data_IF_676510820030
#
_entry.id   IF_676510820030
#
_cell.length_a   1.000
_cell.length_b   1.000
_cell.length_c   1.000
_cell.angle_alpha   90.00
_cell.angle_beta   90.00
_cell.angle_gamma   90.00
#
_symmetry.space_group_name_H-M   'P 1'
#
loop_
_entity.id
_entity.type
_entity.pdbx_description
1 polymer ?
#
# COMPACT_ATOMS: atom_id res chain seq x y z
N UNK A 1 22.74 -28.45 -32.58
CA UNK A 1 21.52 -28.82 -32.01
C UNK A 1 22.10 -30.04 -31.17
N UNK A 2 21.33 -30.38 -29.97
CA UNK A 2 22.20 -31.10 -29.14
C UNK A 2 20.88 -32.40 -30.35
N UNK A 3 21.02 -33.33 -29.92
CA UNK A 3 20.40 -34.58 -30.44
C UNK A 3 19.60 -35.05 -29.10
N UNK A 4 18.21 -34.78 -29.21
CA UNK A 4 17.39 -35.09 -28.48
C UNK A 4 17.70 -36.41 -27.51
N UNK A 5 17.90 -36.91 -26.64
CA UNK A 5 17.74 -38.43 -26.64
C UNK A 5 16.18 -38.77 -26.31
N UNK A 6 16.17 -39.70 -27.04
CA UNK A 6 14.92 -40.36 -27.71
C UNK A 6 15.28 -41.66 -26.80
N UNK A 7 13.85 -42.39 -26.46
CA UNK A 7 13.79 -42.73 -25.55
C UNK A 7 12.49 -43.60 -25.95
N UNK A 8 12.23 -44.74 -24.83
CA UNK A 8 10.93 -45.60 -25.54
C UNK A 8 10.85 -46.31 -24.01
N UNK A 9 9.15 -46.50 -23.72
CA UNK A 9 8.28 -47.20 -23.09
C UNK A 9 8.31 -48.70 -23.38
N UNK A 10 8.58 -49.37 -22.82
CA UNK A 10 8.77 -50.83 -23.20
C UNK A 10 7.01 -51.76 -22.78
N UNK A 11 6.93 -53.24 -23.53
CA UNK A 11 5.84 -52.98 -23.71
C UNK A 11 5.16 -53.94 -22.83
N UNK A 12 5.87 -54.07 -21.26
CA UNK A 12 4.90 -54.06 -20.07
C UNK A 12 4.60 -53.11 -19.67
N UNK A 13 5.31 -51.93 -19.52
CA UNK A 13 4.43 -51.00 -19.03
C UNK A 13 3.46 -50.38 -20.05
N UNK A 14 3.12 -50.83 -21.20
CA UNK A 14 1.87 -50.36 -21.98
C UNK A 14 0.78 -50.88 -22.11
N UNK A 15 -0.56 -50.33 -22.16
CA UNK A 15 -1.79 -50.71 -22.16
C UNK A 15 -1.88 -50.44 -23.78
N UNK A 16 -2.50 -50.94 -24.51
CA UNK A 16 -2.99 -50.77 -25.88
C UNK A 16 -4.47 -51.11 -26.43
N UNK A 17 -4.55 -50.31 -26.99
CA UNK A 17 -6.18 -50.24 -27.45
C UNK A 17 -6.48 -49.59 -29.43
N UNK A 18 -7.17 -49.89 -29.62
CA UNK A 18 -7.07 -49.64 -31.48
C UNK A 18 -8.71 -49.25 -31.31
N UNK A 19 -8.77 -48.04 -32.19
CA UNK A 19 -9.65 -47.09 -32.17
C UNK A 19 -10.06 -46.69 -33.97
N UNK A 20 -11.43 -46.04 -34.34
CA UNK A 20 -11.27 -45.20 -35.43
C UNK A 20 -10.36 -43.53 -35.46
N UNK A 21 -9.67 -43.80 -36.50
CA UNK A 21 -8.92 -42.23 -36.46
C UNK A 21 -9.75 -41.21 -36.52
N UNK A 22 -10.84 -40.99 -36.85
CA UNK A 22 -11.70 -39.84 -36.77
C UNK A 22 -12.00 -39.46 -35.51
N UNK A 23 -11.67 -40.52 -34.30
CA UNK A 23 -12.17 -39.29 -32.79
C UNK A 23 -11.09 -38.20 -32.30
N UNK A 24 -11.47 -37.35 -31.76
CA UNK A 24 -10.92 -36.47 -31.36
C UNK A 24 -10.31 -37.16 -29.69
N UNK A 25 -8.62 -36.37 -29.40
CA UNK A 25 -8.10 -36.97 -28.68
C UNK A 25 -8.56 -37.28 -27.13
N UNK A 26 -9.47 -36.67 -26.84
CA UNK A 26 -10.39 -36.90 -25.22
C UNK A 26 -11.38 -37.75 -25.32
N UNK A 27 -12.18 -37.80 -26.23
CA UNK A 27 -12.48 -39.29 -26.54
C UNK A 27 -11.99 -40.30 -26.68
N UNK A 28 -10.97 -40.32 -27.54
CA UNK A 28 -10.29 -41.58 -27.72
C UNK A 28 -9.30 -41.80 -26.35
N UNK A 29 -8.62 -40.84 -24.99
CA UNK A 29 -8.36 -41.09 -23.87
C UNK A 29 -9.87 -41.67 -23.13
N UNK A 30 -10.66 -41.32 -22.76
CA UNK A 30 -11.65 -42.12 -22.30
C UNK A 30 -12.50 -43.10 -23.01
N UNK A 31 -12.63 -43.41 -24.00
CA UNK A 31 -12.69 -44.55 -24.37
C UNK A 31 -11.73 -45.90 -24.18
N UNK A 32 -10.55 -45.60 -24.49
CA UNK A 32 -9.85 -46.28 -24.12
C UNK A 32 -9.40 -46.29 -22.91
N UNK A 33 -9.58 -45.79 -21.66
CA UNK A 33 -9.28 -46.26 -20.18
C UNK A 33 -10.92 -46.89 -19.33
N UNK A 34 -11.86 -46.55 -20.52
CA UNK A 34 -12.99 -47.76 -19.92
C UNK A 34 -12.89 -48.45 -20.49
N UNK A 35 -12.10 -48.82 -21.90
CA UNK A 35 -12.41 -49.93 -22.47
C UNK A 35 -10.86 -51.19 -22.00
N UNK A 36 -10.02 -50.57 -21.04
CA UNK A 36 -8.86 -50.90 -20.42
C UNK A 36 -9.17 -51.36 -19.00
N UNK A 37 -10.41 -50.64 -18.67
CA UNK A 37 -10.74 -50.99 -16.98
C UNK A 37 -9.65 -50.31 -16.37
N UNK A 38 -9.13 -49.24 -16.67
CA UNK A 38 -7.74 -48.96 -15.79
C UNK A 38 -8.46 -47.86 -14.76
N UNK A 39 -7.74 -47.94 -13.51
CA UNK A 39 -8.21 -46.99 -12.46
C UNK A 39 -7.79 -45.87 -12.36
N UNK A 40 -8.18 -44.53 -11.80
CA UNK A 40 -7.62 -43.31 -11.52
C UNK A 40 -7.02 -43.07 -13.22
N UNK A 41 -7.68 -42.72 -14.10
CA UNK A 41 -7.17 -41.61 -15.34
C UNK A 41 -6.09 -41.26 -15.42
N UNK A 42 -6.58 -40.43 -14.29
CA UNK A 42 -5.07 -38.97 -14.41
C UNK A 42 -3.71 -39.93 -13.67
N UNK A 43 -3.63 -40.96 -13.85
CA UNK A 43 -2.13 -41.79 -13.39
C UNK A 43 -1.48 -41.84 -14.71
N UNK A 44 -2.88 -41.49 -15.94
CA UNK A 44 -1.97 -42.36 -17.21
C UNK A 44 -1.62 -41.44 -18.24
N UNK A 45 -0.79 -41.20 -19.07
CA UNK A 45 -0.94 -40.78 -20.10
C UNK A 45 -0.95 -41.52 -21.36
N UNK A 46 -1.17 -40.46 -22.88
CA UNK A 46 -2.02 -40.75 -24.20
C UNK A 46 -0.69 -41.05 -24.97
N UNK A 47 -0.13 -41.54 -25.52
CA UNK A 47 0.33 -41.34 -27.08
C UNK A 47 -0.64 -41.94 -28.37
N UNK A 48 -0.85 -41.31 -29.55
CA UNK A 48 -1.72 -41.76 -30.58
C UNK A 48 -0.98 -42.02 -31.87
N UNK A 49 -0.87 -43.24 -32.13
CA UNK A 49 -0.69 -43.03 -33.56
C UNK A 49 -1.40 -43.37 -34.48
N UNK A 50 -1.98 -41.95 -35.47
CA UNK A 50 -2.97 -42.18 -36.24
C UNK A 50 -2.03 -42.63 -37.88
N UNK A 51 -3.09 -43.40 -38.14
CA UNK A 51 -2.49 -44.38 -39.35
C UNK A 51 -3.59 -45.12 -40.40
N UNK A 52 -4.26 -44.43 -41.59
CA UNK A 52 -5.19 -44.88 -42.56
C UNK A 52 -6.52 -44.78 -41.09
N UNK A 53 -7.18 -45.24 -41.14
CA UNK A 53 -8.62 -44.98 -40.72
C UNK A 53 -8.26 -45.77 -39.20
N UNK A 54 -7.32 -46.31 -38.93
CA UNK A 54 -6.72 -46.60 -37.53
C UNK A 54 -6.52 -45.27 -36.44
N UNK A 55 -6.75 -45.25 -35.09
CA UNK A 55 -5.70 -44.85 -34.21
C UNK A 55 -5.28 -45.96 -33.21
N UNK A 56 -4.35 -46.23 -33.55
CA UNK A 56 -3.17 -46.62 -32.54
C UNK A 56 -3.26 -46.01 -31.53
N UNK A 57 -3.78 -46.68 -29.82
CA UNK A 57 -3.58 -45.48 -28.51
C UNK A 57 -3.16 -46.31 -27.92
N UNK A 58 -1.95 -45.60 -27.05
CA UNK A 58 -0.94 -46.49 -26.35
C UNK A 58 -1.22 -45.66 -24.91
N UNK A 59 -1.32 -46.18 -23.79
CA UNK A 59 -1.05 -45.64 -22.69
C UNK A 59 -0.33 -46.22 -21.32
N UNK A 60 0.52 -45.34 -21.12
CA UNK A 60 1.48 -45.28 -19.95
C UNK A 60 1.20 -45.04 -18.88
N UNK A 61 1.77 -45.44 -17.94
CA UNK A 61 1.60 -44.68 -16.35
C UNK A 61 2.53 -43.44 -16.06
N UNK A 62 2.51 -42.39 -15.62
CA UNK A 62 3.39 -41.24 -15.81
C UNK A 62 4.70 -41.42 -14.94
N UNK A 63 4.56 -42.57 -14.10
CA UNK A 63 5.64 -42.63 -13.09
C UNK A 63 6.71 -43.43 -14.22
N UNK A 64 6.38 -43.77 -15.28
CA UNK A 64 7.39 -44.42 -16.29
C UNK A 64 8.01 -43.51 -17.13
N UNK A 65 7.15 -42.02 -16.87
CA UNK A 65 7.81 -41.01 -17.50
C UNK A 65 9.23 -39.82 -17.35
N UNK A 66 9.45 -40.01 -16.23
CA UNK A 66 10.19 -39.26 -15.27
C UNK A 66 11.11 -38.91 -16.00
N UNK A 67 11.76 -37.62 -15.48
CA UNK A 67 12.94 -37.17 -16.58
C UNK A 67 13.03 -37.44 -17.69
N UNK A 68 12.24 -38.00 -18.39
CA UNK A 68 12.41 -38.49 -20.06
C UNK A 68 12.03 -36.62 -21.16
N UNK A 69 12.83 -36.77 -22.23
CA UNK A 69 12.62 -35.68 -22.99
C UNK A 69 11.58 -35.78 -23.93
N UNK A 70 11.59 -36.80 -24.69
CA UNK A 70 10.94 -37.18 -26.03
C UNK A 70 10.81 -39.17 -25.95
N UNK A 71 9.10 -39.33 -25.69
CA UNK A 71 9.42 -40.87 -25.04
C UNK A 71 8.55 -41.44 -26.02
N UNK A 72 9.03 -42.25 -26.43
CA UNK A 72 7.38 -43.26 -27.86
C UNK A 72 7.37 -44.70 -27.26
N UNK A 73 6.47 -45.20 -27.69
CA UNK A 73 5.53 -46.82 -27.71
C UNK A 73 6.98 -47.75 -28.15
N UNK A 74 7.68 -48.67 -27.28
CA UNK A 74 8.19 -49.59 -28.15
C UNK A 74 7.86 -49.92 -29.15
N UNK A 75 6.55 -50.55 -29.11
CA UNK A 75 5.96 -51.81 -30.52
C UNK A 75 6.16 -50.54 -31.83
N UNK A 76 6.08 -49.27 -32.13
CA UNK A 76 6.57 -48.43 -33.10
C UNK A 76 7.53 -48.61 -33.49
N UNK A 77 8.70 -48.44 -33.03
CA UNK A 77 10.05 -48.80 -33.37
C UNK A 77 10.38 -49.27 -34.16
N UNK A 78 9.96 -50.51 -34.25
CA UNK A 78 9.88 -51.87 -35.33
C UNK A 78 9.27 -51.65 -36.49
N UNK A 79 8.66 -50.25 -36.89
CA UNK A 79 8.19 -49.73 -38.28
C UNK A 79 9.75 -49.56 -38.96
N UNK A 80 10.71 -48.82 -38.14
CA UNK A 80 12.03 -48.59 -38.75
C UNK A 80 12.69 -50.25 -39.60
N UNK A 81 12.13 -51.23 -39.18
CA UNK A 81 13.47 -52.26 -39.93
C UNK A 81 12.80 -52.54 -41.19
N UNK A 82 11.63 -51.74 -41.88
CA UNK A 82 11.18 -51.80 -43.02
C UNK A 82 11.37 -50.52 -43.99
N UNK A 83 12.01 -50.44 -44.87
CA UNK A 83 12.25 -51.60 -46.00
C UNK A 83 13.71 -51.81 -45.60
N UNK A 84 14.20 -51.09 -44.54
CA UNK A 84 15.73 -51.27 -44.89
C UNK A 84 16.38 -52.66 -44.47
N UNK A 85 16.13 -53.00 -43.56
CA UNK A 85 16.17 -54.48 -42.61
C UNK A 85 15.51 -55.60 -42.97
N UNK A 86 14.68 -55.15 -43.28
CA UNK A 86 13.10 -56.44 -43.38
C UNK A 86 12.89 -55.92 -45.15
N UNK A 87 12.46 -57.16 -45.95
CA UNK A 87 12.21 -57.27 -47.73
C UNK A 87 10.51 -57.54 -47.52
N UNK A 88 9.97 -58.28 -46.67
CA UNK A 88 9.10 -58.74 -46.92
C UNK A 88 8.01 -57.71 -45.97
N UNK A 89 6.85 -58.08 -46.97
CA UNK A 89 5.51 -56.76 -46.63
C UNK A 89 4.84 -57.17 -45.63
N UNK A 90 4.67 -58.39 -45.38
CA UNK A 90 4.18 -58.55 -43.98
C UNK A 90 4.68 -59.11 -43.21
N UNK A 91 5.00 -58.94 -41.91
CA UNK A 91 6.37 -59.47 -41.04
C UNK A 91 5.56 -58.85 -39.66
N UNK A 92 5.99 -59.96 -38.74
CA UNK A 92 5.62 -59.44 -37.01
C UNK A 92 6.97 -59.51 -36.07
N UNK A 93 7.10 -59.11 -34.99
CA UNK A 93 8.30 -58.70 -34.38
C UNK A 93 7.20 -59.42 -33.04
N UNK A 94 8.19 -60.66 -32.78
CA UNK A 94 7.56 -61.62 -30.91
C UNK A 94 8.72 -60.79 -30.31
N UNK A 95 8.16 -60.21 -29.34
CA UNK A 95 9.23 -59.54 -27.78
C UNK A 95 9.12 -60.42 -26.32
N UNK A 96 10.19 -61.14 -26.29
CA UNK A 96 10.13 -61.89 -25.43
C UNK A 96 10.50 -61.08 -23.87
N UNK A 97 9.71 -60.98 -23.13
CA UNK A 97 9.47 -59.92 -21.66
C UNK A 97 9.85 -61.64 -20.37
N UNK A 98 9.79 -61.26 -19.58
CA UNK A 98 10.31 -61.96 -18.16
C UNK A 98 8.74 -62.86 -18.07
N UNK A 99 8.04 -61.67 -17.89
CA UNK A 99 6.49 -62.15 -16.99
C UNK A 99 5.35 -62.37 -18.61
N UNK A 100 5.69 -61.55 -19.38
CA UNK A 100 4.76 -61.71 -20.68
C UNK A 100 5.34 -61.48 -22.02
N UNK A 101 5.04 -61.90 -23.38
CA UNK A 101 5.35 -61.48 -24.74
C UNK A 101 4.55 -60.84 -25.27
N UNK A 102 4.85 -60.29 -26.36
CA UNK A 102 4.32 -59.58 -27.11
C UNK A 102 4.41 -59.62 -28.43
N UNK A 103 3.28 -59.56 -29.30
CA UNK A 103 3.57 -59.80 -30.73
C UNK A 103 3.15 -58.35 -31.36
N UNK A 104 4.00 -57.11 -31.85
CA UNK A 104 3.66 -56.49 -32.95
C UNK A 104 4.34 -56.74 -34.02
N UNK A 105 2.49 -56.85 -35.21
CA UNK A 105 2.17 -56.58 -36.60
C UNK A 105 2.23 -55.22 -37.56
N UNK A 106 3.17 -55.59 -38.69
CA UNK A 106 2.94 -54.54 -39.41
C UNK A 106 2.90 -55.25 -40.75
N UNK A 107 2.26 -54.03 -41.57
CA UNK A 107 2.24 -54.28 -43.10
C UNK A 107 2.90 -53.01 -43.71
N UNK A 108 4.11 -53.94 -44.15
CA UNK A 108 5.33 -52.49 -44.88
C UNK A 108 5.83 -51.66 -43.67
N UNK A 109 5.72 -50.96 -43.72
CA UNK A 109 5.60 -49.20 -43.22
C UNK A 109 4.47 -49.14 -41.97
N UNK A 110 3.59 -49.87 -42.50
CA UNK A 110 2.33 -49.98 -41.34
C UNK A 110 2.24 -50.51 -40.23
N UNK A 111 1.93 -49.90 -38.90
CA UNK A 111 1.65 -50.37 -37.94
C UNK A 111 0.15 -51.58 -37.80
N UNK A 112 0.11 -52.68 -37.97
CA UNK A 112 -1.61 -53.01 -37.46
C UNK A 112 -1.79 -53.06 -36.24
N UNK A 113 -1.20 -53.85 -35.31
CA UNK A 113 -1.21 -53.74 -34.31
C UNK A 113 -0.34 -54.37 -32.89
N UNK A 114 -0.97 -54.59 -31.89
CA UNK A 114 -0.44 -55.22 -30.40
C UNK A 114 -0.95 -56.12 -30.22
N UNK A 115 -0.62 -57.57 -29.91
CA UNK A 115 -1.08 -58.59 -28.93
C UNK A 115 -0.01 -59.35 -28.06
N UNK A 116 -1.08 -59.02 -26.72
CA UNK A 116 -0.07 -60.01 -25.30
C UNK A 116 -0.83 -61.41 -25.86
N UNK A 117 0.73 -61.52 -25.46
CA UNK A 117 0.95 -63.50 -25.11
C UNK A 117 0.92 -63.53 -23.51
N UNK A 118 0.22 -63.55 -23.00
CA UNK A 118 0.44 -63.96 -21.58
C UNK A 118 0.65 -65.11 -21.09
N UNK A 119 0.99 -66.58 -21.84
CA UNK A 119 1.54 -67.61 -21.34
C UNK A 119 2.77 -67.57 -21.75
N UNK A 120 3.42 -66.45 -22.47
CA UNK A 120 4.58 -66.80 -23.11
C UNK A 120 5.94 -65.82 -22.67
N UNK A 121 5.80 -66.23 -21.31
CA UNK A 121 6.92 -64.96 -20.39
C UNK A 121 8.55 -66.02 -20.16
N UNK A 122 9.22 -65.48 -20.54
CA UNK A 122 10.24 -66.37 -20.49
C UNK A 122 10.27 -67.13 -18.76
N UNK A 123 10.41 -66.56 -17.72
CA UNK A 123 9.64 -67.72 -16.98
C UNK A 123 9.43 -68.85 -16.68
N UNK A 124 8.35 -68.41 -17.59
CA UNK A 124 7.52 -69.80 -17.22
C UNK A 124 7.66 -70.61 -18.60
N UNK A 125 8.70 -70.44 -19.11
CA UNK A 125 9.19 -71.39 -20.37
C UNK A 125 10.66 -72.16 -20.24
N UNK A 126 11.14 -71.12 -19.38
CA UNK A 126 12.61 -71.56 -18.54
C UNK A 126 12.36 -72.74 -17.83
N UNK A 127 10.85 -73.02 -17.48
CA UNK A 127 10.52 -74.25 -15.96
C UNK A 127 10.16 -75.25 -16.40
N UNK A 128 9.63 -75.31 -18.31
CA UNK A 128 9.22 -76.30 -18.85
C UNK A 128 10.15 -77.26 -18.99
N UNK A 129 9.60 -78.55 -19.14
CA UNK A 129 10.48 -79.68 -19.29
C UNK A 129 10.37 -80.16 -20.97
N UNK A 130 9.08 -79.70 -21.34
CA UNK A 130 8.26 -80.03 -22.85
C UNK A 130 7.44 -78.76 -23.72
N UNK A 131 8.89 -78.53 -24.19
CA UNK A 131 8.45 -76.37 -25.07
C UNK A 131 8.16 -76.97 -25.96
N UNK A 132 8.41 -77.62 -26.86
CA UNK A 132 7.45 -78.41 -28.27
C UNK A 132 6.17 -78.13 -28.13
N UNK A 133 5.61 -79.00 -27.44
CA UNK A 133 4.37 -79.32 -26.89
C UNK A 133 3.34 -77.96 -26.43
N UNK A 134 3.98 -77.19 -25.61
CA UNK A 134 3.95 -75.62 -25.36
C UNK A 134 3.59 -75.01 -26.24
N UNK A 135 4.53 -74.92 -28.00
CA UNK A 135 4.32 -74.01 -28.54
C UNK A 135 3.17 -74.86 -29.40
N UNK A 136 2.88 -75.71 -29.72
CA UNK A 136 2.04 -76.66 -30.38
C UNK A 136 0.37 -76.09 -29.65
N UNK A 137 0.75 -76.30 -28.34
CA UNK A 137 -1.37 -76.16 -27.63
C UNK A 137 -1.60 -75.25 -27.63
N UNK A 138 -0.78 -73.97 -28.02
CA UNK A 138 -1.29 -72.82 -27.49
C UNK A 138 -1.85 -71.76 -28.52
N UNK A 139 -1.89 -72.44 -29.96
CA UNK A 139 -2.41 -71.83 -31.38
C UNK A 139 -1.06 -70.64 -31.55
N UNK A 140 -0.30 -70.41 -31.30
CA UNK A 140 0.38 -69.18 -31.48
C UNK A 140 0.84 -69.46 -33.10
N UNK A 141 1.10 -70.21 -33.79
CA UNK A 141 1.26 -70.65 -34.98
C UNK A 141 0.29 -70.03 -35.80
N UNK A 142 -0.86 -69.90 -35.90
CA UNK A 142 -2.22 -69.43 -36.58
C UNK A 142 -1.77 -68.22 -36.77
N UNK A 143 -1.39 -67.66 -35.42
CA UNK A 143 -1.40 -65.93 -35.49
C UNK A 143 -0.10 -65.68 -35.97
N UNK A 144 1.11 -66.27 -35.76
CA UNK A 144 2.21 -65.75 -36.49
C UNK A 144 2.36 -65.90 -38.25
N UNK A 145 1.84 -67.24 -38.43
CA UNK A 145 1.83 -68.02 -39.99
C UNK A 145 0.93 -67.03 -40.75
N UNK A 146 0.45 -66.06 -40.32
CA UNK A 146 -0.37 -64.88 -41.35
C UNK A 146 0.70 -64.31 -41.73
N UNK A 147 1.66 -63.90 -41.45
CA UNK A 147 2.69 -62.95 -41.91
C UNK A 147 4.13 -63.64 -43.07
N UNK A 148 4.23 -62.96 -43.27
CA UNK A 148 5.59 -63.41 -44.34
C UNK A 148 7.12 -63.75 -43.49
N UNK A 149 7.03 -63.57 -42.53
CA UNK A 149 8.34 -63.20 -42.09
C UNK A 149 8.10 -62.84 -40.29
N UNK A 150 8.68 -63.61 -39.58
CA UNK A 150 8.53 -63.39 -37.75
C UNK A 150 10.13 -63.31 -37.50
N UNK A 151 10.32 -61.94 -36.57
CA UNK A 151 11.26 -61.41 -36.02
C UNK A 151 11.33 -62.09 -34.52
N UNK A 152 12.20 -62.40 -34.02
CA UNK A 152 12.05 -62.54 -32.38
C UNK A 152 13.14 -61.90 -31.57
N UNK A 153 12.80 -60.87 -30.33
CA UNK A 153 13.44 -60.17 -29.60
C UNK A 153 13.34 -61.05 -28.22
N UNK A 154 14.82 -61.21 -27.92
CA UNK A 154 15.18 -62.09 -26.71
C UNK A 154 15.07 -63.33 -26.53
N UNK A 155 14.89 -63.96 -27.75
CA UNK A 155 14.59 -65.65 -28.06
C UNK A 155 15.53 -66.37 -27.43
N UNK A 156 16.23 -66.22 -25.54
CA UNK A 156 16.75 -67.21 -25.15
C UNK A 156 16.18 -68.17 -24.53
N UNK A 157 15.22 -68.94 -24.91
CA UNK A 157 14.96 -70.08 -24.61
C UNK A 157 14.23 -70.90 -26.44
N UNK A 158 14.93 -70.81 -27.46
CA UNK A 158 14.77 -71.28 -28.27
C UNK A 158 13.55 -71.25 -29.37
N UNK A 159 13.13 -70.41 -29.23
CA UNK A 159 11.42 -70.08 -29.74
C UNK A 159 12.08 -70.27 -31.45
N UNK A 160 12.64 -69.38 -31.63
CA UNK A 160 13.15 -69.32 -33.18
C UNK A 160 13.69 -70.60 -33.82
N UNK A 161 14.76 -71.12 -33.24
CA UNK A 161 14.71 -72.70 -33.37
C UNK A 161 13.90 -73.18 -34.33
N UNK A 162 12.97 -73.40 -32.93
CA UNK A 162 11.86 -74.42 -33.24
C UNK A 162 11.32 -73.67 -34.48
N UNK A 163 10.52 -72.62 -34.64
CA UNK A 163 9.74 -71.92 -35.25
C UNK A 163 9.97 -71.85 -36.70
N UNK A 164 11.61 -72.20 -36.99
CA UNK A 164 12.11 -72.16 -38.14
C UNK A 164 11.98 -73.35 -39.28
N UNK A 165 11.47 -74.47 -38.15
CA UNK A 165 10.94 -75.51 -39.11
C UNK A 165 9.66 -75.64 -39.72
N UNK A 166 8.93 -74.39 -39.19
CA UNK A 166 7.39 -74.43 -39.56
C UNK A 166 7.28 -73.27 -40.65
N UNK A 167 7.98 -71.86 -40.15
CA UNK A 167 7.86 -70.75 -40.96
C UNK A 167 9.32 -69.58 -41.36
N UNK A 168 9.19 -68.75 -41.84
CA UNK A 168 10.79 -67.62 -41.98
C UNK A 168 10.45 -66.84 -41.12
N UNK A 169 11.97 -67.61 -40.24
CA UNK A 169 12.09 -66.43 -39.31
C UNK A 169 13.89 -66.11 -38.91
N UNK A 170 13.88 -65.10 -38.03
CA UNK A 170 14.85 -64.64 -38.01
C UNK A 170 14.62 -63.93 -36.72
N UNK A 171 16.31 -63.69 -36.08
CA UNK A 171 16.46 -63.30 -35.14
C UNK A 171 16.82 -61.37 -34.82
N UNK A 172 16.80 -60.73 -34.27
CA UNK A 172 16.18 -59.35 -34.27
C UNK A 172 18.17 -58.76 -33.94
N UNK A 173 19.06 -59.73 -33.38
CA UNK A 173 20.22 -59.66 -32.80
C UNK A 173 21.11 -60.06 -33.55
N UNK A 174 20.78 -60.86 -35.20
CA UNK A 174 21.22 -61.21 -36.35
C UNK A 174 21.05 -60.21 -37.55
N UNK A 175 20.05 -59.08 -37.19
CA UNK A 175 20.15 -57.98 -38.55
C UNK A 175 20.71 -56.62 -37.64
N UNK A 176 20.74 -56.44 -36.46
CA UNK A 176 21.60 -55.45 -35.73
C UNK A 176 22.52 -55.91 -34.26
N UNK A 177 23.27 -55.33 -34.74
CA UNK A 177 24.58 -55.67 -33.70
C UNK A 177 24.13 -54.51 -32.09
N UNK A 178 24.95 -54.68 -30.81
CA UNK A 178 24.92 -53.83 -30.05
C UNK A 178 23.60 -52.76 -29.68
N UNK A 179 22.88 -53.39 -28.72
CA UNK A 179 21.56 -52.72 -28.93
C UNK A 179 20.70 -52.41 -29.60
N UNK A 180 20.05 -53.39 -30.40
CA UNK A 180 19.52 -53.08 -31.16
C UNK A 180 17.78 -52.27 -31.10
N UNK A 181 17.66 -52.23 -30.25
CA UNK A 181 16.08 -51.27 -29.91
C UNK A 181 16.43 -49.79 -29.78
N UNK A 182 17.49 -49.26 -29.46
CA UNK A 182 18.35 -48.47 -29.32
C UNK A 182 18.55 -47.64 -30.70
N UNK A 183 19.19 -48.74 -31.43
CA UNK A 183 19.08 -47.93 -33.03
C UNK A 183 18.16 -47.55 -33.65
N UNK A 184 17.43 -48.88 -33.81
CA UNK A 184 15.69 -48.57 -34.06
C UNK A 184 15.47 -47.25 -33.96
N UNK A 185 15.15 -47.23 -32.67
CA UNK A 185 14.50 -45.95 -31.94
C UNK A 185 15.33 -44.49 -32.81
N UNK A 186 16.46 -44.81 -32.62
CA UNK A 186 16.94 -43.11 -33.87
C UNK A 186 16.88 -43.12 -35.28
N UNK A 187 16.26 -44.52 -35.62
CA UNK A 187 16.04 -44.23 -37.10
C UNK A 187 14.71 -43.36 -37.31
N UNK A 188 13.72 -43.54 -36.25
CA UNK A 188 12.31 -43.62 -36.44
C UNK A 188 11.73 -42.12 -36.13
N UNK A 189 10.80 -42.06 -37.19
CA UNK A 189 10.54 -40.19 -36.76
C UNK A 189 9.14 -40.27 -36.83
N UNK A 190 8.27 -40.11 -35.63
CA UNK A 190 7.18 -40.03 -35.24
C UNK A 190 6.82 -38.54 -35.19
N UNK A 191 5.27 -38.39 -35.70
CA UNK A 191 5.01 -37.08 -35.22
C UNK A 191 4.91 -36.88 -33.47
N UNK A 192 4.55 -35.21 -33.35
CA UNK A 192 4.52 -34.96 -31.62
C UNK A 192 3.29 -35.89 -31.26
N UNK A 193 2.31 -36.05 -31.50
CA UNK A 193 1.01 -36.78 -31.31
C UNK A 193 1.26 -38.19 -30.48
N UNK A 194 2.59 -38.97 -30.87
CA UNK A 194 2.69 -39.99 -30.69
C UNK A 194 3.86 -40.04 -29.38
N UNK A 195 4.72 -38.57 -28.94
CA UNK A 195 5.16 -38.28 -27.95
C UNK A 195 4.50 -38.57 -26.90
N UNK A 196 4.95 -39.40 -26.15
CA UNK A 196 3.99 -39.66 -24.77
C UNK A 196 4.07 -38.27 -23.73
N UNK A 197 5.44 -37.39 -23.64
CA UNK A 197 5.89 -36.29 -23.39
C UNK A 197 5.24 -35.35 -24.29
N UNK A 198 3.79 -34.68 -23.91
CA UNK A 198 2.98 -33.61 -24.69
C UNK A 198 3.81 -32.37 -23.68
N UNK A 199 4.61 -31.52 -24.91
CA UNK A 199 4.75 -30.08 -25.34
C UNK A 199 3.77 -29.60 -25.48
N UNK A 200 3.26 -28.43 -24.37
CA UNK A 200 2.14 -27.63 -24.10
C UNK A 200 3.22 -26.51 -24.53
N UNK A 201 3.57 -26.11 -25.52
CA UNK A 201 4.07 -24.79 -26.03
C UNK A 201 2.43 -23.78 -25.96
N UNK A 202 2.61 -23.95 -24.48
CA UNK A 202 1.71 -22.32 -24.18
C UNK A 202 2.26 -21.34 -24.52
N UNK A 203 1.37 -20.79 -25.73
CA UNK A 203 2.26 -19.30 -26.57
C UNK A 203 1.84 -18.62 -25.73
N UNK A 204 2.55 -18.05 -24.46
CA UNK A 204 2.66 -17.11 -23.56
C UNK A 204 2.67 -15.74 -24.46
N UNK A 205 2.95 -15.65 -25.77
CA UNK A 205 3.07 -14.58 -26.51
C UNK A 205 1.65 -13.39 -26.13
N UNK A 206 0.57 -13.75 -26.92
CA UNK A 206 -0.61 -12.89 -26.35
C UNK A 206 -0.73 -12.84 -25.00
N UNK A 207 -0.39 -13.42 -24.02
CA UNK A 207 -0.82 -12.86 -23.06
C UNK A 207 0.27 -11.99 -22.33
N UNK A 208 1.57 -12.23 -22.37
CA UNK A 208 3.02 -10.72 -22.38
C UNK A 208 2.28 -9.81 -23.13
N UNK A 209 1.63 -9.84 -24.28
CA UNK A 209 1.15 -8.77 -24.68
C UNK A 209 -0.16 -7.93 -24.14
N UNK A 210 -1.23 -8.89 -23.86
CA UNK A 210 -2.27 -8.11 -23.09
C UNK A 210 -1.49 -7.69 -21.91
N UNK A 211 -0.59 -7.93 -20.58
CA UNK A 211 -0.44 -7.17 -20.00
C UNK A 211 0.51 -6.33 -20.14
N UNK A 212 1.31 -5.99 -21.22
CA UNK A 212 1.90 -5.02 -21.66
C UNK A 212 0.96 -3.55 -22.26
N UNK A 213 0.14 -4.27 -23.07
CA UNK A 213 -1.09 -3.49 -23.20
C UNK A 213 -1.82 -2.31 -22.19
N UNK A 214 -2.31 -3.60 -20.74
CA UNK A 214 -3.22 -3.07 -20.15
C UNK A 214 -1.94 -2.43 -19.30
N UNK A 215 -0.72 -2.47 -18.81
CA UNK A 215 0.16 -1.27 -18.13
C UNK A 215 0.34 -0.19 -18.86
N UNK A 216 0.61 -0.27 -19.84
CA UNK A 216 0.68 0.94 -20.64
C UNK A 216 -0.62 2.09 -20.99
N UNK A 217 -1.63 1.20 -20.69
CA UNK A 217 -3.27 2.23 -20.53
C UNK A 217 -3.15 2.69 -19.17
N UNK A 218 -2.65 1.83 -18.22
CA UNK A 218 -2.11 2.35 -16.99
C UNK A 218 -1.54 3.68 -16.67
N UNK A 219 -0.41 3.63 -17.44
CA UNK A 219 0.47 4.42 -16.97
C UNK A 219 0.14 5.96 -17.75
N UNK A 220 -0.44 5.64 -18.92
CA UNK A 220 -1.13 6.75 -19.63
C UNK A 220 -2.19 7.25 -19.06
N UNK A 221 -2.97 6.60 -18.16
CA UNK A 221 -3.79 7.22 -17.27
C UNK A 221 -3.98 7.75 -16.22
N UNK A 222 -2.37 7.09 -15.33
CA UNK A 222 -1.95 7.78 -14.25
C UNK A 222 -1.29 9.14 -14.94
N UNK A 223 -0.16 9.21 -15.76
CA UNK A 223 0.24 10.05 -16.32
C UNK A 223 -1.22 11.51 -16.84
N UNK A 224 -2.26 11.29 -17.01
CA UNK A 224 -3.10 12.25 -17.27
C UNK A 224 -3.53 12.71 -16.25
N UNK A 225 -4.24 12.44 -15.06
CA UNK A 225 -4.87 12.17 -13.33
C UNK A 225 -3.47 13.23 -13.09
N UNK A 226 -1.58 12.77 -13.75
CA UNK A 226 -1.00 14.28 -12.91
C UNK A 226 -0.98 14.88 -13.43
N UNK A 227 -1.50 15.01 -14.50
CA UNK A 227 -1.03 16.42 -15.43
C UNK A 227 -2.20 17.44 -15.44
N UNK A 228 -3.22 16.77 -15.25
CA UNK A 228 -4.49 17.47 -15.19
C UNK A 228 -5.17 17.99 -13.80
N UNK A 229 -4.79 16.66 -12.95
CA UNK A 229 -5.79 17.03 -11.56
C UNK A 229 -4.86 17.54 -10.78
N UNK A 230 -3.62 17.42 -10.29
CA UNK A 230 -2.42 17.28 -9.35
C UNK A 230 -2.03 19.14 -9.53
N UNK A 231 -2.42 20.12 -10.52
CA UNK A 231 -2.06 21.11 -10.30
C UNK A 231 -3.28 22.52 -9.79
N UNK A 232 -4.34 21.39 -9.64
CA UNK A 232 -5.85 22.03 -9.04
C UNK A 232 -5.55 20.95 -7.40
N UNK A 233 -4.97 20.06 -7.32
CA UNK A 233 -4.94 19.71 -6.53
C UNK A 233 -3.92 20.62 -4.97
N UNK A 234 -2.69 20.70 -5.85
CA UNK A 234 -2.03 21.58 -4.86
C UNK A 234 -2.04 22.91 -4.81
N UNK A 235 -3.18 23.54 -5.86
CA UNK A 235 -3.44 24.95 -5.68
C UNK A 235 -4.35 24.87 -4.59
N UNK A 236 -5.59 24.04 -4.57
CA UNK A 236 -6.15 23.93 -3.22
C UNK A 236 -5.85 23.77 -2.12
N UNK A 237 -4.39 22.53 -2.04
CA UNK A 237 -3.74 22.53 -1.16
C UNK A 237 -3.24 24.03 -0.54
N UNK A 238 -3.31 24.94 -1.40
CA UNK A 238 -2.27 26.07 -0.66
C UNK A 238 -3.12 27.16 -0.30
N UNK A 239 -4.60 26.89 -0.82
CA UNK A 239 -5.98 27.97 -0.52
C UNK A 239 -6.44 27.66 0.54
N UNK A 240 -6.56 26.36 0.89
CA UNK A 240 -6.79 25.55 2.56
C UNK A 240 -5.58 26.13 3.19
N UNK A 241 -4.26 25.81 3.61
CA UNK A 241 -3.35 26.75 4.34
C UNK A 241 -3.47 27.93 4.44
N UNK A 242 -3.90 28.86 3.07
CA UNK A 242 -3.63 30.31 3.49
C UNK A 242 -4.71 30.63 3.94
N UNK A 243 -6.17 30.00 3.82
CA UNK A 243 -7.10 30.33 4.78
C UNK A 243 -7.37 30.29 6.31
N UNK A 244 -6.26 28.85 6.40
CA UNK A 244 -6.35 28.88 7.78
C UNK A 244 -5.13 29.84 8.81
N UNK A 245 -4.29 30.33 7.91
CA UNK A 245 -3.82 31.55 8.32
C UNK A 245 -4.30 32.46 8.92
N UNK A 246 -5.47 33.30 7.72
CA UNK A 246 -6.30 34.05 7.49
C UNK A 246 -7.57 34.38 9.03
N UNK A 247 -7.41 33.19 8.78
CA UNK A 247 -8.90 32.64 10.24
C UNK A 247 -7.88 33.22 11.39
N UNK A 248 -6.88 32.69 11.77
CA UNK A 248 -6.13 32.38 13.00
C UNK A 248 -5.32 34.80 13.23
N UNK A 249 -5.24 34.89 12.10
CA UNK A 249 -4.90 36.80 11.48
C UNK A 249 -6.21 37.27 12.29
N UNK A 250 -7.80 36.51 11.50
CA UNK A 250 -8.94 37.16 11.98
C UNK A 250 -9.49 37.66 13.56
N UNK A 251 -9.37 35.99 14.03
CA UNK A 251 -9.61 35.87 15.84
C UNK A 251 -8.52 36.74 16.30
N UNK A 252 -7.40 37.20 16.06
CA UNK A 252 -6.48 37.72 17.27
C UNK A 252 -7.16 38.89 16.50
N UNK A 253 -7.15 39.74 15.64
CA UNK A 253 -7.44 41.25 15.28
C UNK A 253 -9.04 41.11 16.26
N UNK A 254 -9.84 40.48 15.80
CA UNK A 254 -10.79 40.80 16.62
C UNK A 254 -10.79 40.39 18.18
N UNK A 255 -9.70 39.88 18.91
CA UNK A 255 -9.72 39.70 20.72
C UNK A 255 -8.86 41.28 20.44
N UNK A 256 -7.97 41.76 19.96
CA UNK A 256 -7.89 43.13 20.24
C UNK A 256 -8.90 43.86 19.43
N UNK A 257 -9.58 44.24 18.77
CA UNK A 257 -10.54 44.88 18.97
C UNK A 257 -11.47 44.93 20.19
N UNK A 258 -12.03 43.92 20.45
CA UNK A 258 -12.47 43.48 21.89
C UNK A 258 -11.97 44.42 23.40
N UNK A 259 -10.69 44.46 23.08
CA UNK A 259 -9.59 45.05 24.00
C UNK A 259 -9.70 46.11 23.81
N UNK A 260 -9.61 46.68 23.17
CA UNK A 260 -9.61 48.14 22.57
C UNK A 260 -11.55 48.77 22.96
N UNK A 261 -12.23 47.97 22.39
CA UNK A 261 -13.44 48.59 22.62
C UNK A 261 -13.88 48.60 24.10
N UNK A 262 -13.47 47.99 25.10
CA UNK A 262 -13.39 47.70 26.71
C UNK A 262 -12.60 48.45 27.07
N UNK A 263 -11.21 49.28 26.72
CA UNK A 263 -10.79 49.96 27.00
C UNK A 263 -11.14 51.90 26.59
N UNK A 264 -11.53 52.04 25.77
CA UNK A 264 -12.47 53.19 25.00
C UNK A 264 -13.94 53.36 26.18
N UNK A 265 -14.48 52.03 26.64
CA UNK A 265 -16.12 52.25 27.10
C UNK A 265 -15.17 52.52 28.97
N UNK A 266 -13.75 52.26 29.35
CA UNK A 266 -13.26 52.78 31.00
C UNK A 266 -12.90 53.81 30.74
N UNK A 267 -12.49 53.86 29.38
CA UNK A 267 -11.65 55.49 29.20
C UNK A 267 -12.94 57.07 29.53
N UNK A 268 -14.25 56.46 28.42
CA UNK A 268 -15.52 57.60 28.23
C UNK A 268 -15.83 57.32 30.03
N UNK A 269 -16.01 56.37 30.92
CA UNK A 269 -16.29 56.15 32.29
C UNK A 269 -15.61 57.26 33.09
N UNK A 270 -13.89 57.06 32.99
CA UNK A 270 -13.17 57.76 33.60
C UNK A 270 -13.40 59.18 33.45
N UNK A 271 -13.49 59.40 32.33
CA UNK A 271 -13.84 61.12 31.57
C UNK A 271 -15.02 61.67 32.71
N UNK A 272 -16.26 60.93 32.23
CA UNK A 272 -17.05 61.22 32.38
C UNK A 272 -17.27 61.53 34.14
N UNK A 273 -16.83 60.67 35.37
CA UNK A 273 -16.15 60.87 36.44
C UNK A 273 -15.48 62.40 36.54
N UNK A 274 -14.28 62.35 36.07
CA UNK A 274 -13.46 63.61 35.86
C UNK A 274 -14.48 65.07 35.75
N UNK A 275 -15.20 65.01 34.79
CA UNK A 275 -16.34 65.78 34.64
C UNK A 275 -16.89 66.21 35.75
N UNK A 276 -17.78 65.30 36.25
CA UNK A 276 -18.40 65.35 37.32
C UNK A 276 -18.03 66.60 38.73
N UNK A 277 -16.43 65.45 38.61
CA UNK A 277 -15.81 66.14 39.66
C UNK A 277 -15.38 67.64 39.52
N UNK A 278 -15.06 68.24 38.20
CA UNK A 278 -15.00 69.47 38.26
C UNK A 278 -16.37 70.26 38.22
N UNK A 279 -17.05 70.07 38.10
CA UNK A 279 -18.64 70.64 38.12
C UNK A 279 -18.75 70.49 39.80
N UNK A 280 -18.44 69.40 40.41
CA UNK A 280 -18.59 69.97 41.97
C UNK A 280 -17.68 70.93 42.41
N UNK A 281 -16.63 70.99 42.29
CA UNK A 281 -15.47 71.94 42.59
C UNK A 281 -15.78 73.37 41.59
N UNK A 282 -16.21 73.72 41.03
CA UNK A 282 -16.76 74.76 40.24
C UNK A 282 -18.19 75.63 41.10
N UNK A 283 -18.56 74.71 41.36
CA UNK A 283 -19.97 74.93 42.04
C UNK A 283 -19.72 75.36 43.86
N UNK A 284 -18.38 75.04 44.33
CA UNK A 284 -17.96 74.96 45.62
C UNK A 284 -17.41 76.16 45.71
N UNK A 285 -16.20 76.61 44.08
CA UNK A 285 -15.50 77.97 44.35
C UNK A 285 -16.57 79.12 43.79
N UNK A 286 -17.77 78.91 43.62
CA UNK A 286 -19.13 79.89 43.46
C UNK A 286 -19.23 80.38 44.93
N UNK A 287 -19.53 79.25 45.89
CA UNK A 287 -20.23 79.33 47.33
C UNK A 287 -19.01 80.19 47.77
N UNK A 288 -17.84 80.01 47.70
CA UNK A 288 -16.37 81.20 48.45
C UNK A 288 -16.54 82.01 48.31
N UNK A 289 -16.98 82.60 46.48
CA UNK A 289 -17.35 83.81 46.38
C UNK A 289 -18.45 85.05 47.12
N UNK A 290 -19.65 84.33 47.10
CA UNK A 290 -20.36 84.73 48.21
C UNK A 290 -20.42 84.84 49.50
N UNK A 291 -19.55 84.70 50.22
CA UNK A 291 -19.36 84.87 51.43
C UNK A 291 -18.13 85.87 51.78
N UNK A 292 -17.35 86.43 50.78
CA UNK A 292 -16.15 86.93 51.27
C UNK A 292 -16.87 88.75 50.76
N UNK A 293 -17.68 89.67 50.90
CA UNK A 293 -18.07 90.62 50.82
C UNK A 293 -18.95 91.45 51.56
N UNK A 294 -18.85 92.39 52.30
CA UNK A 294 -18.65 93.43 51.87
C UNK A 294 -18.07 94.33 53.80
N UNK A 295 -16.70 94.92 53.39
CA UNK A 295 -16.86 96.48 53.99
C UNK A 295 -15.45 96.95 54.01
N UNK A 296 -14.82 97.43 52.89
CA UNK A 296 -13.79 98.14 52.16
C UNK A 296 -13.22 98.86 53.42
N UNK A 297 -13.74 99.68 53.99
CA UNK A 297 -13.30 100.93 54.68
C UNK A 297 -12.84 100.42 56.11
N UNK A 298 -13.47 99.48 56.74
CA UNK A 298 -12.65 99.15 57.99
C UNK A 298 -11.57 98.33 58.27
N UNK A 299 -10.87 97.71 57.04
CA UNK A 299 -9.53 96.77 56.78
C UNK A 299 -8.83 97.93 56.41
N UNK A 300 -9.10 98.45 55.93
CA UNK A 300 -8.17 100.01 55.73
C UNK A 300 -7.35 101.15 56.98
N UNK A 301 -8.61 101.08 57.43
CA UNK A 301 -8.33 101.69 59.40
C UNK A 301 -7.40 100.67 59.75
N UNK A 302 -7.86 99.31 60.28
CA UNK A 302 -7.16 98.61 60.53
C UNK A 302 -5.30 98.06 60.75
N UNK A 303 -5.28 98.42 59.00
CA UNK A 303 -4.23 98.50 58.62
C UNK A 303 -3.25 99.75 58.60
N UNK A 304 -3.74 100.33 58.67
CA UNK A 304 -3.05 101.82 58.90
C UNK A 304 -2.69 101.65 60.06
N UNK A 305 -3.48 101.51 61.19
CA UNK A 305 -3.18 101.11 62.81
C UNK A 305 -1.77 100.36 62.85
N UNK A 306 -2.49 99.14 62.40
CA UNK A 306 -1.11 98.68 62.28
C UNK A 306 0.22 98.47 61.67
N UNK A 307 0.22 99.26 60.93
CA UNK A 307 1.58 99.81 60.16
C UNK A 307 2.49 101.08 61.10
N UNK A 308 1.15 101.97 62.03
CA UNK A 308 2.05 102.64 62.69
C UNK A 308 2.58 102.20 63.99
N UNK A 309 1.62 101.24 64.59
CA UNK A 309 2.18 100.13 65.68
C UNK A 309 3.31 99.71 65.49
N UNK A 310 3.46 98.67 64.65
CA UNK A 310 4.80 98.62 64.16
C UNK A 310 5.62 99.49 63.80
N UNK A 311 5.68 100.30 63.27
CA UNK A 311 6.87 101.45 62.90
C UNK A 311 7.33 101.53 64.16
N UNK A 312 6.55 102.00 64.63
CA UNK A 312 6.62 102.60 66.47
C UNK A 312 7.41 101.60 67.26
N UNK A 313 7.08 100.27 66.82
CA UNK A 313 7.59 99.29 67.82
C UNK A 313 6.99 99.43 69.25
N UNK A 314 5.38 99.30 68.63
CA UNK A 314 4.50 99.66 70.01
C UNK A 314 3.78 97.92 69.76
N UNK A 315 3.76 97.36 70.96
CA UNK A 315 3.19 96.21 71.55
C UNK A 315 2.20 96.43 71.77
N UNK A 316 0.96 95.89 71.27
CA UNK A 316 -0.12 95.88 71.72
C UNK A 316 0.06 93.72 72.18
N UNK A 317 -1.76 93.74 72.95
CA UNK A 317 -2.22 92.61 73.78
C UNK A 317 -3.56 92.51 72.70
N UNK A 318 -4.34 93.64 72.72
CA UNK A 318 -5.73 93.36 72.37
C UNK A 318 -5.62 94.82 71.52
N UNK A 319 -6.82 94.79 70.55
CA UNK A 319 -7.14 95.97 69.74
C UNK A 319 -8.96 95.55 69.33
N UNK A 320 -9.34 96.92 70.06
CA UNK A 320 -11.13 96.74 69.37
C UNK A 320 -11.43 97.81 68.64
N UNK A 321 -11.87 97.49 68.21
CA UNK A 321 -12.72 99.07 67.03
C UNK A 321 -14.37 98.61 66.98
N UNK A 322 -15.08 100.13 67.34
CA UNK A 322 -16.14 99.65 67.78
C UNK A 322 -16.35 101.56 67.19
N UNK A 323 -16.71 101.62 65.92
CA UNK A 323 -17.29 102.85 64.88
C UNK A 323 -15.54 103.64 64.85
N UNK A 324 -15.57 104.99 65.47
CA UNK A 324 -14.75 105.45 65.33
C UNK A 324 -13.71 105.87 66.79
N UNK A 325 -13.91 105.00 67.32
CA UNK A 325 -13.43 104.54 69.21
C UNK A 325 -12.34 102.81 68.48
N UNK A 326 -11.04 103.61 68.69
CA UNK A 326 -9.99 102.42 69.25
C UNK A 326 -9.19 102.43 70.48
N UNK A 327 -10.09 101.43 70.93
CA UNK A 327 -9.15 100.36 72.36
C UNK A 327 -7.91 99.91 72.45
N UNK A 328 -7.12 100.25 72.74
CA UNK A 328 -5.55 99.67 72.61
C UNK A 328 -5.22 99.23 74.20
N UNK A 329 -5.05 97.54 74.01
CA UNK A 329 -4.83 97.19 75.53
C UNK A 329 -3.07 96.84 75.22
N UNK A 330 -2.69 97.42 76.51
CA UNK A 330 -1.06 96.94 76.45
C UNK A 330 -0.55 96.14 77.95
N UNK A 331 0.42 95.07 77.96
CA UNK A 331 1.03 94.16 79.00
C UNK A 331 2.00 94.71 79.28
N UNK A 332 2.55 95.72 78.87
CA UNK A 332 4.04 96.76 79.63
C UNK A 332 3.97 98.20 79.54
N UNK A 333 3.80 98.67 80.98
CA UNK A 333 3.60 99.49 81.33
C UNK A 333 4.66 100.59 80.06
N UNK A 334 6.02 100.63 79.80
CA UNK A 334 7.17 101.07 79.09
C UNK A 334 6.14 101.21 77.54
N UNK A 335 5.14 100.30 77.06
CA UNK A 335 4.77 100.35 76.18
C UNK A 335 3.72 100.80 75.89
N UNK A 336 3.06 101.01 77.18
CA UNK A 336 2.04 102.34 76.93
C UNK A 336 2.20 103.46 76.80
N UNK A 337 3.18 103.89 77.57
CA UNK A 337 3.81 105.50 77.82
C UNK A 337 4.38 105.68 76.74
N UNK A 338 5.61 104.29 75.86
CA UNK A 338 5.57 104.82 74.34
C UNK A 338 4.44 104.82 73.58
N UNK A 339 3.27 104.48 73.59
CA UNK A 339 2.03 104.59 73.10
C UNK A 339 1.33 105.68 73.02
N UNK A 340 1.02 106.15 74.67
CA UNK A 340 1.06 107.77 75.16
C UNK A 340 1.24 108.69 74.56
N UNK A 341 3.21 108.80 74.88
CA UNK A 341 4.24 109.57 74.04
C UNK A 341 3.73 109.78 72.30
N UNK A 342 3.40 109.02 71.69
CA UNK A 342 3.39 108.76 70.38
C UNK A 342 1.89 109.70 69.94
N UNK A 343 0.92 108.90 70.10
CA UNK A 343 -0.43 108.98 70.00
C UNK A 343 -0.77 110.80 70.68
N UNK A 344 -0.28 110.65 71.89
CA UNK A 344 -0.63 112.55 72.17
C UNK A 344 -0.01 113.40 71.16
N UNK A 345 1.30 113.01 70.31
CA UNK A 345 1.89 114.30 69.53
C UNK A 345 1.58 113.97 68.62
N UNK A 346 0.61 113.14 68.25
CA UNK A 346 -0.07 112.68 66.41
C UNK A 346 -1.19 113.40 66.56
N UNK A 347 -1.64 114.30 65.48
CA UNK A 347 -2.30 115.60 64.95
C UNK A 347 -3.47 114.29 64.36
N UNK A 348 -3.79 113.43 64.26
CA UNK A 348 -4.39 112.72 63.55
C UNK A 348 -5.72 111.56 64.60
N UNK A 349 -5.23 111.62 66.21
CA UNK A 349 -5.53 110.80 67.18
C UNK A 349 -5.82 111.87 68.56
N UNK A 350 -7.39 111.63 68.67
CA UNK A 350 -7.29 112.33 70.28
C UNK A 350 -7.38 111.23 71.20
N UNK A 351 -6.96 111.42 72.32
CA UNK A 351 -6.42 110.46 73.22
C UNK A 351 -7.75 110.61 74.25
N UNK A 352 -9.12 109.93 74.14
CA UNK A 352 -10.38 110.09 75.50
C UNK A 352 -9.78 109.79 76.75
N UNK A 353 -9.01 108.56 76.44
CA UNK A 353 -9.20 108.25 78.02
C UNK A 353 -7.37 106.96 78.26
N UNK A 354 -7.05 107.37 79.27
CA UNK A 354 -6.05 107.19 79.58
C UNK A 354 -5.65 106.46 81.68
N UNK A 355 -6.09 105.04 81.16
CA UNK A 355 -6.39 104.50 82.97
C UNK A 355 -5.89 102.84 82.78
N UNK A 356 -5.46 102.19 83.63
CA UNK A 356 -4.74 101.08 84.00
C UNK A 356 -3.82 99.98 82.53
N UNK A 357 -3.16 100.96 82.29
CA UNK A 357 -2.48 100.36 80.51
C UNK A 357 -3.52 99.81 79.27
N UNK A 358 -4.57 101.07 79.34
CA UNK A 358 -5.30 100.93 78.31
C UNK A 358 -5.15 102.70 78.10
N UNK A 359 -5.57 102.32 76.34
CA UNK A 359 -5.51 103.66 75.64
C UNK A 359 -6.76 103.69 75.00
N UNK A 360 -7.13 105.03 74.95
CA UNK A 360 -8.63 105.02 73.71
C UNK A 360 -8.61 106.02 73.12
N UNK A 361 -8.43 105.86 72.26
CA UNK A 361 -8.36 106.69 70.67
C UNK A 361 -9.64 106.89 70.16
N UNK A 362 -9.92 108.17 69.64
CA UNK A 362 -10.78 108.71 69.01
C UNK A 362 -10.02 109.04 67.35
N UNK A 363 -10.49 108.60 65.83
CA UNK A 363 -9.91 109.59 64.68
C UNK A 363 -10.53 110.65 64.31
N UNK A 364 -9.84 111.57 64.42
CA UNK A 364 -10.35 112.75 63.87
C UNK A 364 -9.92 112.56 62.20
N UNK A 365 -11.38 113.17 62.16
CA UNK A 365 -11.86 113.08 60.15
C UNK A 365 -11.24 114.56 60.19
N UNK A 366 -10.16 114.91 59.74
CA UNK A 366 -10.10 116.25 58.39
C UNK A 366 -10.16 115.48 57.36
#
# INVERSE_FOLDING_TARGET
>A
MKSKKREFISFDELFYVKKSANLENDVLFENAVEELHLNNAFEYQMSVFRENENAHIFLTHIKNLDKKESVYPQPLIFSALYPKFVKEKKFCVVFFGENFSFVSYFEKTHFIGLKNLPQFGLKDLSLKENREEYFQNYGILEHLMQNDLVLSVNDNFGFGAWLTQYHKHLKMESLLKDEPQNELCLLCHFPSEVDFIKKNELNLKPIFVGFGAFFGAFLISLAFLLVRDYPKYKENRLILQNNASLKEQLNALNLELSFLKKSVKDLNFTHQNNTLLIKQNEEFTEALKTEINPKKDKFNTIFTLFKLLNQNEIKIIFLSLNDNVIKLVFSEEVQFEKALNFFSNALKFKVLSRENLELVLEFNLA
#
